data_IF_466993734854
#
_entry.id   IF_466993734854
#
_cell.length_a   1.000
_cell.length_b   1.000
_cell.length_c   1.000
_cell.angle_alpha   90.00
_cell.angle_beta   90.00
_cell.angle_gamma   90.00
#
_symmetry.space_group_name_H-M   'P 1'
#
loop_
_entity.id
_entity.type
_entity.pdbx_description
1 polymer ?
#
# COMPACT_ATOMS: atom_id res chain seq x y z
N UNK A 1 -26.53 11.65 -50.13
CA UNK A 1 -25.52 11.75 -48.57
C UNK A 1 -24.80 10.30 -48.69
N UNK A 2 -23.35 10.73 -48.87
CA UNK A 2 -22.63 9.39 -49.32
C UNK A 2 -22.13 8.92 -47.67
N UNK A 3 -23.06 7.86 -47.08
CA UNK A 3 -22.27 6.89 -46.09
C UNK A 3 -20.78 6.58 -46.06
N UNK A 4 -20.35 7.48 -45.36
CA UNK A 4 -18.54 6.89 -45.27
C UNK A 4 -18.58 5.41 -44.94
N UNK A 5 -17.70 4.79 -45.96
CA UNK A 5 -17.56 3.43 -45.91
C UNK A 5 -16.80 2.98 -44.36
N UNK A 6 -16.96 3.28 -42.97
CA UNK A 6 -15.73 2.62 -42.24
C UNK A 6 -15.89 1.32 -42.52
N UNK A 7 -14.34 1.18 -42.97
CA UNK A 7 -14.52 -0.68 -43.34
C UNK A 7 -14.88 -1.33 -41.89
N UNK A 8 -15.12 -2.73 -42.54
CA UNK A 8 -15.73 -3.46 -41.23
C UNK A 8 -14.39 -4.20 -40.75
N UNK A 9 -14.63 -3.85 -39.09
CA UNK A 9 -13.54 -4.34 -38.52
C UNK A 9 -13.15 -5.84 -39.04
N UNK A 10 -11.82 -6.06 -39.09
CA UNK A 10 -11.07 -7.30 -38.84
C UNK A 10 -12.00 -8.56 -37.69
N UNK A 11 -12.73 -9.39 -38.14
CA UNK A 11 -12.92 -10.32 -36.91
C UNK A 11 -11.97 -10.50 -36.23
N UNK A 12 -10.51 -10.67 -35.96
CA UNK A 12 -9.45 -10.50 -34.66
C UNK A 12 -10.06 -8.99 -33.99
N UNK A 13 -9.74 -8.17 -34.92
CA UNK A 13 -9.96 -6.63 -33.70
C UNK A 13 -11.23 -6.66 -33.06
N UNK A 14 -12.45 -7.36 -33.73
CA UNK A 14 -13.89 -7.05 -33.14
C UNK A 14 -13.94 -7.86 -32.17
N UNK A 15 -13.17 -9.26 -32.08
CA UNK A 15 -12.95 -10.34 -30.60
C UNK A 15 -12.52 -9.74 -29.62
N UNK A 16 -11.09 -9.31 -29.84
CA UNK A 16 -10.30 -8.36 -28.63
C UNK A 16 -11.25 -7.60 -28.24
N UNK A 17 -12.02 -6.51 -28.62
CA UNK A 17 -12.24 -5.65 -28.85
C UNK A 17 -13.71 -5.92 -27.80
N UNK A 18 -14.40 -7.33 -28.23
CA UNK A 18 -15.71 -7.70 -27.17
C UNK A 18 -15.48 -8.35 -26.12
N UNK A 19 -14.21 -8.95 -26.11
CA UNK A 19 -13.61 -9.33 -24.92
C UNK A 19 -13.54 -7.97 -24.36
N UNK A 20 -12.71 -7.22 -24.15
CA UNK A 20 -12.59 -5.68 -23.34
C UNK A 20 -13.86 -5.05 -23.10
N UNK A 21 -14.74 -4.91 -23.93
CA UNK A 21 -16.06 -4.50 -23.19
C UNK A 21 -16.55 -5.52 -22.37
N UNK A 22 -16.47 -6.88 -22.16
CA UNK A 22 -17.39 -7.30 -21.14
C UNK A 22 -16.66 -7.61 -20.17
N UNK A 23 -15.23 -7.64 -19.96
CA UNK A 23 -14.11 -7.74 -18.62
C UNK A 23 -14.29 -6.44 -18.23
N UNK A 24 -14.12 -5.39 -18.44
CA UNK A 24 -13.57 -3.89 -18.28
C UNK A 24 -14.53 -3.72 -16.61
N UNK A 25 -16.08 -3.94 -16.97
CA UNK A 25 -16.79 -3.33 -15.04
C UNK A 25 -16.62 -4.47 -14.58
N UNK A 26 -16.27 -5.77 -14.93
CA UNK A 26 -16.13 -7.01 -13.74
C UNK A 26 -14.85 -6.62 -13.11
N UNK A 27 -13.33 -6.33 -13.83
CA UNK A 27 -12.00 -5.76 -13.31
C UNK A 27 -12.08 -4.36 -12.80
N UNK A 28 -12.71 -3.66 -12.93
CA UNK A 28 -12.93 -1.96 -12.12
C UNK A 28 -13.45 -2.29 -10.75
N UNK A 29 -14.99 -3.29 -11.28
CA UNK A 29 -15.66 -3.79 -9.76
C UNK A 29 -14.38 -4.74 -8.57
N UNK A 30 -13.95 -5.37 -9.03
CA UNK A 30 -13.45 -6.11 -8.78
C UNK A 30 -11.79 -5.55 -7.95
N UNK A 31 -11.80 -4.43 -8.59
CA UNK A 31 -10.32 -3.56 -7.81
C UNK A 31 -10.77 -2.78 -6.84
N UNK A 32 -12.02 -2.02 -6.34
CA UNK A 32 -12.58 -1.31 -5.99
C UNK A 32 -13.12 -2.23 -4.52
N UNK A 33 -13.71 -3.22 -4.74
CA UNK A 33 -14.88 -3.99 -3.59
C UNK A 33 -13.95 -5.44 -3.30
N UNK A 34 -12.49 -5.84 -3.38
CA UNK A 34 -12.18 -6.79 -2.95
C UNK A 34 -10.04 -6.52 -2.64
N UNK A 35 -9.83 -6.95 -1.61
CA UNK A 35 -8.62 -6.94 -1.31
C UNK A 35 -7.73 -7.85 -1.84
N UNK A 36 -7.29 -7.46 -2.90
CA UNK A 36 -6.88 -8.07 -4.02
C UNK A 36 -4.92 -8.41 -3.60
N UNK A 37 -3.93 -9.44 -3.61
CA UNK A 37 -2.77 -9.15 -4.05
C UNK A 37 -2.35 -7.99 -4.23
N UNK A 38 -1.50 -7.18 -4.26
CA UNK A 38 -0.52 -6.14 -5.09
C UNK A 38 -0.35 -7.01 -6.42
N UNK A 39 0.59 -7.92 -6.45
CA UNK A 39 0.59 -8.33 -8.03
C UNK A 39 -0.38 -8.61 -8.98
N UNK A 40 -1.49 -8.90 -8.62
CA UNK A 40 -2.56 -9.50 -9.77
C UNK A 40 -3.17 -8.02 -9.36
N UNK A 41 -3.43 -6.94 -8.76
CA UNK A 41 -3.74 -5.41 -9.05
C UNK A 41 -2.77 -5.12 -10.12
N UNK A 42 -1.51 -5.34 -9.73
CA UNK A 42 -0.38 -4.54 -10.89
C UNK A 42 -0.94 -5.18 -12.51
N UNK A 43 -1.42 -6.38 -11.93
CA UNK A 43 -1.18 -6.74 -13.72
C UNK A 43 -2.46 -6.40 -14.38
N UNK A 44 -3.67 -6.77 -13.27
CA UNK A 44 -5.09 -6.11 -14.43
C UNK A 44 -4.79 -4.32 -14.50
N UNK A 45 -4.18 -3.74 -13.98
CA UNK A 45 -3.85 -2.26 -14.04
C UNK A 45 -3.02 -1.94 -15.81
N UNK A 46 -2.48 -3.04 -15.33
CA UNK A 46 -1.15 -2.59 -16.65
C UNK A 46 -2.10 -3.23 -18.15
N UNK A 47 -3.07 -4.57 -17.67
CA UNK A 47 -4.18 -4.90 -19.01
C UNK A 47 -4.84 -4.17 -19.55
N UNK A 48 -5.44 -3.67 -18.45
CA UNK A 48 -6.61 -2.39 -18.74
C UNK A 48 -6.33 -1.25 -18.57
N UNK A 49 -5.11 -0.88 -18.87
CA UNK A 49 -4.85 0.50 -18.42
C UNK A 49 -5.19 1.20 -17.30
N UNK A 50 -5.59 1.34 -16.56
CA UNK A 50 -6.51 1.75 -15.27
C UNK A 50 -5.39 2.80 -14.71
N UNK A 51 -5.56 3.80 -14.68
CA UNK A 51 -5.19 5.08 -13.93
C UNK A 51 -5.21 4.53 -12.48
N UNK A 52 -4.20 4.01 -11.86
CA UNK A 52 -4.22 3.88 -10.85
C UNK A 52 -3.70 5.53 -9.90
N UNK A 53 -5.42 5.85 -8.94
CA UNK A 53 -4.89 6.81 -8.29
C UNK A 53 -4.63 6.16 -7.34
N UNK A 54 -3.10 5.59 -7.01
CA UNK A 54 -2.42 5.66 -5.96
C UNK A 54 -1.80 6.62 -5.13
N UNK A 55 -3.16 7.52 -4.48
CA UNK A 55 -3.27 7.79 -3.43
C UNK A 55 -1.97 7.33 -2.33
N UNK A 56 -0.43 7.87 -2.46
CA UNK A 56 0.06 7.45 -1.46
C UNK A 56 -0.22 6.80 -0.18
N UNK A 57 -0.47 6.39 0.58
CA UNK A 57 -0.64 5.24 1.71
C UNK A 57 -0.72 6.96 2.76
N UNK A 58 -2.12 7.83 2.88
CA UNK A 58 -1.70 8.57 3.92
C UNK A 58 -1.40 8.07 4.99
N UNK A 59 -0.58 8.88 5.43
CA UNK A 59 0.80 8.90 6.50
C UNK A 59 -0.63 9.04 7.53
N UNK A 60 -1.58 8.22 7.99
CA UNK A 60 -2.31 8.57 9.36
C UNK A 60 -1.64 8.84 10.14
N UNK A 61 -1.34 9.90 10.64
CA UNK A 61 -1.68 10.58 11.99
C UNK A 61 -0.03 10.37 12.43
N UNK A 62 0.47 11.68 12.35
CA UNK A 62 1.35 12.38 13.40
C UNK A 62 2.82 12.32 13.38
N UNK A 63 4.30 13.16 12.45
CA UNK A 63 5.46 13.30 13.86
C UNK A 63 5.05 13.35 14.73
N UNK A 64 4.58 11.97 16.30
CA UNK A 64 5.05 12.05 17.34
C UNK A 64 6.14 12.73 17.81
N UNK A 65 5.68 13.79 18.14
CA UNK A 65 7.12 14.69 18.53
C UNK A 65 8.37 13.23 18.94
N UNK A 66 9.56 13.50 18.69
CA UNK A 66 10.55 12.47 18.88
C UNK A 66 10.99 12.26 20.34
N UNK A 67 10.58 11.48 20.73
CA UNK A 67 10.82 10.92 22.41
C UNK A 67 12.06 10.50 22.93
N UNK A 68 12.98 10.74 23.82
CA UNK A 68 13.60 10.29 24.68
C UNK A 68 13.78 8.98 25.00
N UNK A 69 14.40 8.40 24.80
CA UNK A 69 14.80 6.61 25.05
C UNK A 69 14.54 6.69 27.07
N UNK A 70 13.62 6.09 27.21
CA UNK A 70 12.72 5.67 28.61
C UNK A 70 13.70 5.18 29.36
N UNK A 71 14.78 4.17 28.63
CA UNK A 71 15.91 3.14 29.51
C UNK A 71 17.39 4.27 29.40
N UNK A 72 17.33 5.14 28.80
CA UNK A 72 18.52 5.94 29.28
C UNK A 72 18.53 6.82 29.97
N UNK A 73 19.91 7.20 31.02
CA UNK A 73 19.73 7.91 31.75
C UNK A 73 19.94 9.74 31.43
N UNK A 74 18.74 10.35 31.86
CA UNK A 74 18.35 11.89 31.55
C UNK A 74 19.29 12.38 30.43
N UNK A 75 20.63 12.16 31.13
CA UNK A 75 21.84 13.35 30.71
C UNK A 75 22.51 12.87 29.12
N UNK A 76 22.17 11.48 28.74
CA UNK A 76 22.67 11.55 27.61
C UNK A 76 21.49 11.74 26.61
N UNK A 77 20.21 12.25 26.84
CA UNK A 77 19.20 12.38 25.99
C UNK A 77 19.23 11.97 24.46
N UNK A 78 19.18 10.46 24.82
CA UNK A 78 19.45 9.38 23.81
C UNK A 78 18.11 9.90 22.63
N UNK A 79 17.90 10.11 21.44
CA UNK A 79 16.76 9.82 20.66
C UNK A 79 16.09 8.43 20.37
N UNK A 80 14.30 7.90 20.58
CA UNK A 80 14.47 7.01 19.78
C UNK A 80 14.50 6.59 18.39
N UNK A 81 14.53 5.34 18.52
CA UNK A 81 14.68 4.87 17.12
C UNK A 81 13.32 3.86 16.83
N UNK A 82 12.81 3.22 18.04
CA UNK A 82 12.29 2.50 18.04
C UNK A 82 11.09 2.34 19.20
N UNK A 83 9.55 1.65 19.18
CA UNK A 83 8.96 1.87 20.27
C UNK A 83 8.93 0.43 20.51
N UNK A 84 8.45 -0.05 22.22
CA UNK A 84 8.37 -1.45 22.14
C UNK A 84 7.16 -2.29 21.62
N UNK A 85 6.80 -2.88 21.18
CA UNK A 85 5.54 -3.97 20.49
C UNK A 85 4.77 -3.95 21.65
N UNK A 86 5.34 -4.00 23.28
CA UNK A 86 4.36 -4.68 24.34
C UNK A 86 3.54 -3.18 24.81
N UNK A 87 4.83 -1.90 25.53
CA UNK A 87 4.44 -1.26 26.03
C UNK A 87 4.41 0.44 25.31
N UNK A 88 4.60 0.39 24.13
CA UNK A 88 5.03 1.39 23.35
C UNK A 88 6.00 2.34 23.77
N UNK A 89 6.78 2.17 24.87
CA UNK A 89 7.84 3.06 25.66
C UNK A 89 8.71 2.91 24.48
N UNK A 90 9.20 4.31 24.57
CA UNK A 90 10.44 4.86 23.38
C UNK A 90 11.84 3.84 23.63
N UNK A 91 12.13 3.98 22.65
CA UNK A 91 13.75 2.81 22.32
C UNK A 91 14.80 3.30 22.03
N UNK A 92 15.89 3.79 22.64
CA UNK A 92 16.84 4.12 21.79
C UNK A 92 17.80 2.74 20.75
N UNK A 93 18.64 3.01 19.71
CA UNK A 93 19.20 2.12 19.21
C UNK A 93 20.47 1.07 19.45
N UNK A 94 20.67 1.67 21.08
CA UNK A 94 22.00 0.60 21.45
C UNK A 94 20.68 -0.24 22.57
N UNK A 95 19.78 0.38 22.98
CA UNK A 95 18.52 -0.70 23.91
C UNK A 95 17.94 -1.73 22.93
N UNK A 96 18.76 -2.03 21.41
CA UNK A 96 18.48 -2.75 20.41
C UNK A 96 17.82 -3.99 20.37
N UNK A 97 16.42 -3.71 21.13
CA UNK A 97 15.53 -5.01 20.88
C UNK A 97 13.58 -4.34 20.84
N UNK A 98 13.06 -5.47 20.05
CA UNK A 98 12.03 -4.91 19.88
C UNK A 98 10.85 -5.10 21.16
N UNK A 99 11.52 -5.72 22.13
CA UNK A 99 10.77 -5.65 23.64
C UNK A 99 11.76 -4.63 24.83
N UNK A 100 10.82 -4.04 25.41
CA UNK A 100 12.02 -2.99 26.02
C UNK A 100 12.21 -4.25 27.70
N UNK A 101 13.32 -3.84 28.03
CA UNK A 101 14.00 -4.89 29.12
C UNK A 101 12.50 -5.54 30.50
N UNK A 102 12.22 -4.40 30.48
CA UNK A 102 11.14 -4.75 31.54
C UNK A 102 10.19 -5.72 31.20
N UNK A 103 9.58 -5.56 29.67
CA UNK A 103 8.23 -6.64 29.10
C UNK A 103 9.73 -7.75 28.69
N UNK A 104 10.18 -8.32 28.84
CA UNK A 104 11.39 -9.13 28.32
C UNK A 104 11.82 -9.82 29.78
N UNK A 105 11.88 -9.39 31.17
CA UNK A 105 11.71 -9.88 32.37
C UNK A 105 10.98 -10.14 33.14
N UNK A 106 9.76 -9.94 32.58
CA UNK A 106 8.43 -9.91 33.09
C UNK A 106 7.93 -11.22 32.36
N UNK A 107 8.36 -11.73 31.09
CA UNK A 107 7.92 -13.50 30.58
C UNK A 107 8.56 -14.19 31.07
#
# INVERSE_FOLDING_TARGET
MARQSEKALSRRKFTIKLYEDLITPWMEKRLNESPLPRSTRTIICEIFKFEQNIEPPEQLETKKKKKVCAFCPCKLRRMTRKFCLLCSRAICGEHHADLCKVCFENK
#
